data_IF_956042118099
#
_entry.id   IF_956042118099
#
_cell.length_a   1.000
_cell.length_b   1.000
_cell.length_c   1.000
_cell.angle_alpha   90.00
_cell.angle_beta   90.00
_cell.angle_gamma   90.00
#
_symmetry.space_group_name_H-M   'P 1'
#
loop_
_entity.id
_entity.type
_entity.pdbx_description
1 polymer ?
#
# COMPACT_ATOMS: atom_id res chain seq x y z
N UNK A 1 38.08 18.91 -3.72
CA UNK A 1 38.41 19.28 -4.74
C UNK A 1 37.16 18.56 -5.59
N UNK A 2 35.90 19.31 -5.58
CA UNK A 2 35.22 18.54 -7.01
C UNK A 2 35.57 18.72 -8.21
N UNK A 3 35.72 17.70 -9.19
CA UNK A 3 35.96 17.91 -10.64
C UNK A 3 34.57 18.65 -11.47
N UNK A 4 35.10 20.23 -11.78
CA UNK A 4 34.42 21.12 -12.53
C UNK A 4 33.41 20.51 -13.83
N UNK A 5 32.21 20.61 -13.39
CA UNK A 5 31.38 20.27 -14.15
C UNK A 5 30.93 18.41 -13.50
N UNK A 6 30.64 17.98 -12.43
CA UNK A 6 29.94 16.90 -11.42
C UNK A 6 29.01 17.54 -10.40
N UNK A 7 28.90 18.93 -10.47
CA UNK A 7 28.51 19.90 -8.85
C UNK A 7 27.19 19.12 -8.90
N UNK A 8 26.26 19.24 -10.29
CA UNK A 8 25.06 18.25 -10.26
C UNK A 8 24.87 17.00 -9.52
N UNK A 9 25.70 16.07 -9.70
CA UNK A 9 25.87 14.74 -9.84
C UNK A 9 26.31 14.93 -7.91
N UNK A 10 27.20 15.93 -7.55
CA UNK A 10 27.10 15.87 -6.48
C UNK A 10 26.36 16.35 -5.85
N UNK A 11 25.29 17.35 -5.81
CA UNK A 11 24.50 17.87 -5.44
C UNK A 11 23.45 16.96 -4.90
N UNK A 12 22.63 16.08 -6.23
CA UNK A 12 22.13 14.49 -6.00
C UNK A 12 22.31 13.79 -5.40
N UNK A 13 23.66 13.62 -5.17
CA UNK A 13 24.01 12.43 -3.39
C UNK A 13 23.79 13.31 -2.12
N UNK A 14 24.05 14.62 -2.09
CA UNK A 14 24.04 15.04 -0.84
C UNK A 14 22.03 15.07 -0.86
N UNK A 15 21.50 15.20 -1.67
CA UNK A 15 20.21 15.71 -1.59
C UNK A 15 19.79 13.98 -0.93
N UNK A 16 20.13 12.38 -1.78
CA UNK A 16 19.83 11.33 -1.49
C UNK A 16 19.96 11.34 0.07
N UNK A 17 21.25 11.22 0.25
CA UNK A 17 21.66 11.50 2.18
C UNK A 17 20.35 12.11 2.75
N UNK A 18 20.18 13.64 2.21
CA UNK A 18 19.38 13.84 3.23
C UNK A 18 18.08 13.71 3.25
N UNK A 19 17.51 13.06 1.86
CA UNK A 19 16.33 12.17 1.69
C UNK A 19 16.33 11.13 2.72
N UNK A 20 17.29 10.11 2.70
CA UNK A 20 17.42 8.90 3.93
C UNK A 20 17.56 9.75 5.14
N UNK A 21 18.09 10.35 5.74
CA UNK A 21 17.83 11.42 7.35
C UNK A 21 16.65 11.57 7.02
N UNK A 22 16.01 12.18 6.23
CA UNK A 22 14.28 12.62 6.59
C UNK A 22 13.22 11.50 6.54
N UNK A 23 13.84 10.26 5.87
CA UNK A 23 13.19 9.00 5.82
C UNK A 23 13.11 8.74 7.53
N UNK A 24 14.48 8.50 7.85
CA UNK A 24 15.29 8.01 9.07
C UNK A 24 14.30 8.78 10.03
N UNK A 25 13.88 10.09 10.25
CA UNK A 25 13.63 10.91 11.29
C UNK A 25 12.24 10.71 11.40
N UNK A 26 11.36 10.72 10.05
CA UNK A 26 9.80 10.58 10.47
C UNK A 26 9.77 11.69 9.68
N UNK A 27 10.64 12.78 9.18
CA UNK A 27 10.32 13.77 8.79
C UNK A 27 9.76 13.97 6.90
N UNK A 28 8.55 13.35 7.64
CA UNK A 28 7.99 12.92 5.80
C UNK A 28 7.93 14.23 4.51
N UNK A 29 7.32 15.31 5.02
CA UNK A 29 7.30 16.68 4.05
C UNK A 29 8.56 16.93 3.94
N UNK A 30 9.74 17.21 4.03
CA UNK A 30 10.96 17.22 3.85
C UNK A 30 11.26 16.29 3.13
N UNK A 31 10.64 14.74 3.33
CA UNK A 31 11.48 13.55 2.61
C UNK A 31 11.07 13.45 1.28
N UNK A 32 9.70 14.14 1.32
CA UNK A 32 8.77 13.68 0.04
C UNK A 32 9.37 15.29 -0.77
N UNK A 33 9.76 16.40 -0.45
CA UNK A 33 9.90 17.69 -1.24
C UNK A 33 11.20 17.24 -1.69
N UNK A 34 12.25 16.47 -1.39
CA UNK A 34 13.35 15.70 -2.04
C UNK A 34 12.86 15.32 -3.38
N UNK A 35 12.14 14.14 -3.94
CA UNK A 35 11.58 13.28 -4.67
C UNK A 35 11.67 13.96 -5.97
N UNK A 36 10.96 15.46 -6.22
CA UNK A 36 11.09 15.54 -7.70
C UNK A 36 12.40 15.82 -8.25
N UNK A 37 13.41 16.74 -7.12
CA UNK A 37 14.79 16.63 -7.47
C UNK A 37 15.88 15.47 -8.35
N UNK A 38 15.05 14.42 -7.16
CA UNK A 38 15.98 13.42 -7.25
C UNK A 38 15.71 12.36 -8.17
N UNK A 39 14.36 12.90 -8.93
CA UNK A 39 13.88 11.82 -9.90
C UNK A 39 14.75 12.79 -11.31
N UNK A 40 15.31 13.45 -11.40
CA UNK A 40 16.73 14.18 -12.11
C UNK A 40 17.65 13.27 -12.49
N UNK A 41 17.80 12.19 -10.98
CA UNK A 41 19.24 11.06 -11.18
C UNK A 41 18.96 10.11 -12.01
N UNK A 42 20.00 9.86 -12.86
CA UNK A 42 19.73 8.52 -13.66
C UNK A 42 20.98 7.29 -13.70
N UNK A 43 19.82 6.92 -14.01
CA UNK A 43 20.83 5.19 -13.61
C UNK A 43 20.85 4.23 -12.31
N UNK A 44 21.47 3.42 -11.56
CA UNK A 44 21.42 3.09 -10.68
C UNK A 44 20.65 3.16 -9.23
N UNK A 45 21.20 5.27 -9.26
CA UNK A 45 21.03 5.71 -8.04
C UNK A 45 19.15 5.92 -7.95
N UNK A 46 18.86 5.98 -9.36
CA UNK A 46 17.31 5.96 -9.59
C UNK A 46 16.87 5.22 -8.71
N UNK A 47 16.82 3.72 -9.25
CA UNK A 47 16.91 2.64 -8.30
C UNK A 47 16.62 2.37 -7.20
N UNK A 48 17.66 3.34 -6.51
CA UNK A 48 17.34 3.15 -5.08
C UNK A 48 16.77 3.93 -4.49
N UNK A 49 16.50 4.90 -4.59
CA UNK A 49 15.10 5.78 -4.67
C UNK A 49 13.81 5.10 -4.38
N UNK A 50 13.47 4.37 -5.77
CA UNK A 50 12.21 3.14 -5.91
C UNK A 50 12.41 2.36 -5.27
N UNK A 51 13.60 1.73 -4.72
CA UNK A 51 13.36 0.67 -3.54
C UNK A 51 13.28 1.35 -2.50
N UNK A 52 13.53 2.51 -1.73
CA UNK A 52 13.04 3.06 -0.75
C UNK A 52 11.34 3.51 -0.86
N UNK A 53 11.23 4.38 -2.09
CA UNK A 53 9.89 4.35 -2.07
C UNK A 53 8.64 2.75 -1.92
N UNK A 54 9.44 1.99 -2.50
CA UNK A 54 8.84 0.69 -2.28
C UNK A 54 8.38 0.37 -0.99
N UNK A 55 9.84 0.41 -0.40
CA UNK A 55 9.83 0.06 0.99
C UNK A 55 8.71 0.80 2.03
N UNK A 56 8.52 2.19 1.93
CA UNK A 56 7.66 3.06 2.61
C UNK A 56 6.41 2.15 2.67
N UNK A 57 6.16 1.92 1.34
CA UNK A 57 4.63 1.07 1.08
C UNK A 57 4.56 -0.30 1.71
N UNK A 58 5.19 -1.22 1.53
CA UNK A 58 5.14 -2.52 2.09
C UNK A 58 5.70 -2.76 3.27
N UNK A 59 6.28 -2.01 3.89
CA UNK A 59 6.53 -2.33 5.50
C UNK A 59 6.14 -1.02 6.22
N UNK A 60 4.65 -0.55 6.53
CA UNK A 60 4.61 0.90 7.40
C UNK A 60 4.52 0.64 8.87
N UNK A 61 4.18 -0.58 9.12
CA UNK A 61 4.46 -0.46 10.76
C UNK A 61 5.41 0.08 11.06
N UNK A 62 6.40 0.01 10.32
CA UNK A 62 8.28 -0.38 10.67
C UNK A 62 8.68 1.45 10.68
N UNK A 63 8.00 2.41 10.33
CA UNK A 63 7.89 3.99 9.65
C UNK A 63 7.31 4.28 11.28
N UNK A 64 8.60 6.02 11.35
CA UNK A 64 8.19 6.42 12.45
C UNK A 64 6.82 7.80 12.20
N UNK A 65 5.98 6.85 12.83
CA UNK A 65 4.60 7.68 12.33
C UNK A 65 4.37 8.84 13.37
N UNK A 66 4.41 10.17 13.52
CA UNK A 66 4.49 11.08 13.69
C UNK A 66 2.76 11.13 14.49
N UNK A 67 2.28 12.23 15.04
CA UNK A 67 0.77 11.99 15.77
C UNK A 67 -0.12 12.74 14.17
N UNK A 68 0.21 12.99 13.57
CA UNK A 68 -0.52 13.72 12.44
C UNK A 68 -1.03 12.32 11.02
N UNK A 69 0.05 10.94 11.59
CA UNK A 69 0.02 10.52 10.14
C UNK A 69 -0.11 8.78 10.91
N UNK A 70 -1.07 8.35 10.52
CA UNK A 70 -1.15 6.63 10.83
C UNK A 70 -0.35 5.94 9.66
N UNK A 71 0.20 4.71 9.96
CA UNK A 71 1.07 4.11 9.23
C UNK A 71 0.63 4.05 7.53
N UNK A 72 -0.73 3.45 7.77
CA UNK A 72 -1.64 3.31 6.67
C UNK A 72 -1.90 4.71 5.47
N UNK A 73 -2.20 5.93 6.12
CA UNK A 73 -2.11 7.17 5.19
C UNK A 73 -0.84 7.33 5.24
N UNK A 74 0.49 6.92 5.95
CA UNK A 74 1.72 7.22 5.19
C UNK A 74 2.11 6.46 3.78
N UNK A 75 1.59 5.04 4.02
CA UNK A 75 1.65 4.27 3.36
C UNK A 75 1.05 4.76 1.62
N UNK A 76 -0.34 4.85 1.74
CA UNK A 76 -1.34 5.66 0.58
C UNK A 76 -0.47 6.44 0.24
N UNK A 77 0.36 7.89 1.33
CA UNK A 77 0.77 9.03 0.68
C UNK A 77 1.82 8.40 -0.08
N UNK A 78 2.90 7.50 0.06
CA UNK A 78 4.05 7.45 -0.44
C UNK A 78 3.58 6.57 -1.61
N UNK A 79 2.92 5.93 -1.48
CA UNK A 79 2.10 4.78 -3.22
C UNK A 79 1.83 6.40 -4.08
N UNK A 80 0.77 7.52 -3.81
CA UNK A 80 1.05 8.12 -4.28
C UNK A 80 2.21 8.82 -4.98
N UNK A 81 3.16 9.28 -4.47
CA UNK A 81 4.45 9.46 -4.60
C UNK A 81 5.06 8.71 -5.23
N UNK A 82 5.19 7.25 -5.43
CA UNK A 82 5.51 6.07 -6.03
C UNK A 82 5.01 6.51 -7.58
N UNK A 83 3.33 6.43 -8.04
CA UNK A 83 2.53 5.97 -9.13
C UNK A 83 3.21 7.41 -9.77
N UNK A 84 3.52 8.85 -9.18
CA UNK A 84 4.02 9.94 -9.67
C UNK A 84 5.77 9.41 -10.18
N UNK A 85 6.23 9.00 -9.76
CA UNK A 85 7.90 8.49 -10.22
C UNK A 85 7.90 8.09 -11.42
N UNK A 86 7.20 6.81 -11.19
CA UNK A 86 6.83 5.42 -11.88
C UNK A 86 6.49 6.41 -13.81
N UNK A 87 5.37 6.67 -13.44
CA UNK A 87 5.03 8.04 -14.34
C UNK A 87 6.09 8.39 -15.45
N UNK A 88 6.72 8.94 -14.59
CA UNK A 88 8.06 9.50 -15.48
C UNK A 88 9.48 9.00 -16.48
N UNK A 89 9.31 7.58 -15.39
CA UNK A 89 10.19 6.55 -15.65
C UNK A 89 9.11 5.55 -16.94
N UNK A 90 8.13 5.68 -17.43
CA UNK A 90 7.07 5.10 -18.11
C UNK A 90 6.75 3.64 -17.26
N UNK A 91 6.82 3.44 -16.32
CA UNK A 91 6.48 1.99 -15.44
C UNK A 91 5.06 2.13 -14.45
N UNK A 92 4.74 1.23 -14.35
CA UNK A 92 3.22 1.41 -13.88
C UNK A 92 3.59 0.47 -12.33
N UNK A 93 2.65 0.74 -11.46
CA UNK A 93 2.89 0.46 -9.79
C UNK A 93 2.06 -1.18 -9.74
N UNK A 94 2.61 -1.44 -9.42
CA UNK A 94 1.92 -3.31 -9.61
C UNK A 94 0.57 -3.09 -8.68
N UNK A 95 -0.45 -3.89 -9.45
CA UNK A 95 -1.42 -3.65 -9.00
C UNK A 95 -1.85 -4.34 -8.00
N UNK A 96 -1.35 -4.92 -7.32
CA UNK A 96 -0.99 -6.11 -5.82
C UNK A 96 -0.96 -4.99 -4.45
N UNK A 97 0.11 -4.36 -5.26
CA UNK A 97 0.85 -3.17 -4.08
C UNK A 97 -0.25 -2.59 -3.96
N UNK A 98 -0.90 -1.75 -5.48
CA UNK A 98 -2.19 -0.83 -5.30
C UNK A 98 -3.20 -1.02 -4.35
N UNK A 99 -3.82 -2.30 -4.74
CA UNK A 99 -5.12 -3.16 -4.25
C UNK A 99 -4.71 -3.51 -2.44
N UNK A 100 -3.15 -3.47 -2.23
CA UNK A 100 -3.29 -3.79 -0.17
C UNK A 100 -2.95 -2.96 -0.01
N UNK A 101 -2.63 -1.95 -0.22
CA UNK A 101 -2.22 -0.28 0.09
C UNK A 101 -3.52 0.01 0.52
N UNK A 102 -4.55 -0.02 -0.63
CA UNK A 102 -5.79 0.45 -0.83
C UNK A 102 -6.93 -0.30 0.11
N UNK A 103 -6.97 -1.38 0.07
CA UNK A 103 -7.60 -2.06 1.35
C UNK A 103 -7.48 -2.27 3.04
N UNK A 104 -5.70 -1.70 3.17
CA UNK A 104 -5.53 -1.70 4.75
C UNK A 104 -5.66 -0.36 5.12
N UNK A 105 -5.61 0.56 4.27
CA UNK A 105 -6.49 2.12 4.29
C UNK A 105 -8.32 2.41 4.72
N UNK A 106 -8.77 1.20 3.71
CA UNK A 106 -9.66 1.09 4.86
C UNK A 106 -10.00 0.81 5.43
N UNK A 107 -9.24 -0.57 5.88
CA UNK A 107 -9.53 -1.42 7.23
C UNK A 107 -9.12 -0.60 8.64
N UNK A 108 -7.92 0.54 8.41
CA UNK A 108 -7.75 1.69 9.13
C UNK A 108 -9.21 2.24 9.42
N UNK A 109 -9.66 2.93 8.87
CA UNK A 109 -10.89 3.89 9.04
C UNK A 109 -12.05 3.07 9.18
N UNK A 110 -12.14 1.64 9.01
CA UNK A 110 -13.54 0.84 9.84
C UNK A 110 -13.18 0.75 11.06
N UNK A 111 -11.84 0.81 11.42
CA UNK A 111 -11.39 0.57 13.57
C UNK A 111 -12.43 1.06 14.02
N UNK A 112 -13.31 1.80 13.50
CA UNK A 112 -14.31 3.12 14.55
C UNK A 112 -15.19 2.27 14.73
N UNK A 113 -15.58 1.52 13.84
CA UNK A 113 -17.23 1.24 13.28
C UNK A 113 -17.32 -0.61 13.55
N UNK A 114 -15.96 -1.19 13.61
CA UNK A 114 -15.60 -2.91 13.59
C UNK A 114 -14.91 -3.03 14.28
N UNK A 115 -15.04 -4.10 15.62
CA UNK A 115 -13.80 -4.83 16.14
C UNK A 115 -12.58 -5.32 15.32
N UNK A 116 -11.60 -5.55 16.10
CA UNK A 116 -10.12 -6.03 15.75
C UNK A 116 -10.82 -7.43 15.30
N UNK A 117 -11.28 -8.20 16.12
CA UNK A 117 -11.46 -9.57 15.22
C UNK A 117 -12.43 -9.60 13.83
N UNK A 118 -13.43 -8.82 13.88
CA UNK A 118 -14.01 -8.49 13.01
C UNK A 118 -12.43 -8.15 11.66
N UNK A 119 -11.97 -7.00 11.78
CA UNK A 119 -11.18 -6.72 11.12
C UNK A 119 -9.80 -7.31 10.16
N UNK A 120 -9.73 -8.44 11.75
CA UNK A 120 -8.73 -9.55 11.37
C UNK A 120 -9.28 -10.53 10.67
N UNK A 121 -10.91 -10.87 10.71
CA UNK A 121 -11.31 -12.15 9.42
C UNK A 121 -11.28 -11.19 8.11
N UNK A 122 -11.38 -10.34 7.80
CA UNK A 122 -11.95 -9.18 6.61
C UNK A 122 -10.44 -9.37 6.02
N UNK A 123 -9.17 -8.86 6.52
CA UNK A 123 -7.58 -8.94 6.47
C UNK A 123 -7.18 -10.45 5.85
N UNK A 124 -7.53 -11.48 6.65
CA UNK A 124 -7.24 -12.85 6.58
C UNK A 124 -8.23 -13.26 5.51
N UNK A 125 -9.48 -13.05 5.06
CA UNK A 125 -10.08 -13.11 3.58
C UNK A 125 -9.75 -12.39 2.28
N UNK A 126 -9.07 -11.28 2.57
CA UNK A 126 -8.22 -10.34 1.49
C UNK A 126 -7.16 -11.32 0.88
N UNK A 127 -5.97 -11.66 1.95
CA UNK A 127 -4.83 -12.20 1.82
C UNK A 127 -5.33 -13.59 1.26
N UNK A 128 -6.38 -14.43 1.43
CA UNK A 128 -6.76 -15.48 0.78
C UNK A 128 -7.14 -15.63 -0.99
N UNK A 129 -7.12 -14.42 -0.99
CA UNK A 129 -7.94 -14.10 -2.54
C UNK A 129 -6.39 -13.68 -3.31
N UNK A 130 -5.71 -12.92 -2.58
CA UNK A 130 -4.26 -12.70 -3.31
C UNK A 130 -3.41 -14.10 -3.67
N UNK A 131 -3.52 -15.17 -2.69
CA UNK A 131 -2.99 -15.92 -3.00
C UNK A 131 -3.25 -16.77 -3.70
N UNK A 132 -4.34 -16.88 -4.02
CA UNK A 132 -5.13 -17.83 -5.05
C UNK A 132 -4.30 -17.57 -6.28
N UNK A 133 -4.07 -16.51 -6.69
CA UNK A 133 -2.95 -16.09 -7.85
C UNK A 133 -1.78 -16.69 -7.93
N UNK A 134 -1.22 -17.45 -6.92
CA UNK A 134 0.08 -18.52 -7.25
C UNK A 134 -0.86 -19.80 -7.58
N UNK A 135 -0.03 -20.45 -9.21
CA UNK A 135 -0.40 -21.80 -9.07
C UNK A 135 -0.28 -23.05 -8.18
N UNK A 136 1.00 -23.20 -7.71
CA UNK A 136 1.90 -23.92 -6.27
C UNK A 136 1.22 -24.44 -5.19
N UNK A 137 -0.17 -23.65 -4.34
CA UNK A 137 -0.37 -23.79 -3.38
C UNK A 137 -1.40 -25.05 -3.92
N UNK A 138 -0.64 -26.84 -3.69
CA UNK A 138 -1.84 -28.09 -3.42
C UNK A 138 -2.70 -27.33 -2.81
N UNK A 139 -3.79 -28.12 -3.83
CA UNK A 139 -5.64 -27.73 -3.41
C UNK A 139 -5.35 -28.44 -1.87
N UNK A 140 -5.34 -27.04 -0.97
CA UNK A 140 -6.07 -27.11 0.34
C UNK A 140 -7.64 -26.64 0.20
N UNK A 141 -8.35 -27.67 0.18
CA UNK A 141 -9.54 -27.57 0.36
C UNK A 141 -10.71 -26.60 0.25
N UNK A 142 -11.88 -26.88 -0.79
CA UNK A 142 -12.74 -25.89 -1.40
C UNK A 142 -13.58 -25.61 0.61
N UNK A 143 -12.78 -24.69 1.40
CA UNK A 143 -13.52 -24.21 2.21
C UNK A 143 -13.93 -22.90 1.27
N UNK A 144 -14.92 -22.45 1.07
CA UNK A 144 -15.60 -20.93 0.62
C UNK A 144 -15.69 -20.36 2.56
N UNK A 145 -14.82 -19.75 2.57
CA UNK A 145 -14.56 -19.25 3.62
C UNK A 145 -15.56 -18.20 4.61
N UNK A 146 -15.93 -18.80 5.38
CA UNK A 146 -17.01 -18.26 5.50
C UNK A 146 -17.01 -17.33 6.99
N UNK A 147 -17.42 -16.01 6.40
CA UNK A 147 -17.50 -14.97 7.49
C UNK A 147 -18.04 -15.15 9.11
N UNK A 148 -17.87 -14.86 10.16
CA UNK A 148 -18.16 -15.00 11.28
C UNK A 148 -19.43 -14.81 11.43
N UNK A 149 -20.29 -14.71 12.85
CA UNK A 149 -22.00 -14.07 12.49
C UNK A 149 -21.52 -12.46 13.10
N UNK A 150 -20.25 -12.55 13.73
CA UNK A 150 -19.89 -11.07 14.17
C UNK A 150 -19.67 -10.61 12.75
N UNK A 151 -18.89 -10.89 12.17
CA UNK A 151 -18.07 -10.13 10.73
C UNK A 151 -19.30 -9.62 9.88
N UNK A 152 -20.44 -10.77 9.74
CA UNK A 152 -21.34 -10.60 9.14
C UNK A 152 -22.25 -9.53 9.47
N UNK A 153 -22.77 -9.49 11.07
CA UNK A 153 -23.78 -8.59 11.82
C UNK A 153 -22.96 -7.36 11.59
N UNK A 154 -21.91 -7.36 11.80
CA UNK A 154 -20.79 -5.72 11.14
C UNK A 154 -20.77 -5.55 9.85
N UNK A 155 -21.11 -6.45 8.68
CA UNK A 155 -21.26 -6.20 7.43
C UNK A 155 -22.69 -5.64 7.09
N UNK A 156 -23.27 -6.06 7.40
CA UNK A 156 -25.04 -5.86 7.53
C UNK A 156 -25.27 -4.12 8.30
N UNK A 157 -24.47 -4.04 9.33
CA UNK A 157 -24.60 -2.72 9.89
C UNK A 157 -24.06 -1.34 9.21
N UNK A 158 -22.78 -1.86 8.69
CA UNK A 158 -22.11 -0.95 7.71
C UNK A 158 -22.78 -0.86 6.14
N UNK A 159 -23.46 -1.64 5.22
CA UNK A 159 -24.31 -1.28 4.58
C UNK A 159 -25.51 -0.31 4.38
N UNK A 160 -25.77 -0.64 5.72
CA UNK A 160 -26.91 0.07 6.05
C UNK A 160 -26.75 1.80 6.94
N UNK A 161 -25.32 1.58 7.34
CA UNK A 161 -25.29 3.46 8.06
C UNK A 161 -24.27 3.90 6.98
N UNK A 162 -23.50 3.03 6.29
CA UNK A 162 -22.25 3.15 5.19
C UNK A 162 -22.38 2.77 4.02
N UNK A 163 -23.41 2.64 3.51
CA UNK A 163 -23.33 2.22 1.88
C UNK A 163 -22.12 2.12 0.91
N UNK A 164 -21.92 3.16 0.69
CA UNK A 164 -20.26 3.52 0.12
C UNK A 164 -18.70 2.56 0.59
N UNK A 165 -19.19 2.76 1.93
CA UNK A 165 -17.70 1.87 2.79
C UNK A 165 -17.98 0.63 2.74
N UNK A 166 -19.27 0.03 2.33
CA UNK A 166 -19.78 -1.45 2.59
C UNK A 166 -19.30 -2.04 0.70
N UNK A 167 -19.84 -0.98 -0.10
CA UNK A 167 -19.65 -1.14 -1.25
C UNK A 167 -18.18 -1.49 -1.77
N UNK A 168 -16.88 0.08 -1.17
CA UNK A 168 -15.46 -0.38 -1.45
C UNK A 168 -15.52 -1.32 -0.78
N UNK A 169 -15.70 -2.26 0.04
CA UNK A 169 -14.95 -3.56 1.61
C UNK A 169 -15.23 -4.15 0.06
N UNK A 170 -16.86 -4.63 -0.46
CA UNK A 170 -16.94 -5.83 -1.19
C UNK A 170 -16.19 -5.62 -2.28
N UNK A 171 -15.76 -4.91 -3.28
CA UNK A 171 -14.65 -4.85 -4.18
C UNK A 171 -13.60 -5.52 -3.92
N UNK A 172 -13.31 -5.71 -2.80
CA UNK A 172 -12.22 -6.18 -2.49
C UNK A 172 -11.88 -7.69 -2.14
N UNK A 173 -13.44 -8.12 -1.52
CA UNK A 173 -13.76 -9.41 -1.24
C UNK A 173 -14.25 -10.12 -2.02
N UNK A 174 -14.15 -12.08 -1.85
CA UNK A 174 -14.59 -12.53 -3.09
C UNK A 174 -16.07 -12.21 -3.35
N UNK A 175 -16.19 -11.55 -4.46
CA UNK A 175 -17.83 -12.02 -4.86
C UNK A 175 -18.18 -14.00 -4.93
N UNK A 176 -19.31 -14.11 -4.66
CA UNK A 176 -20.04 -15.11 -5.09
C UNK A 176 -20.28 -15.65 -6.91
N UNK A 177 -18.67 -15.42 -7.70
CA UNK A 177 -18.65 -15.76 -8.51
C UNK A 177 -19.88 -17.01 -9.20
N UNK A 178 -20.88 -16.86 -9.43
CA UNK A 178 -21.74 -17.82 -9.59
C UNK A 178 -20.98 -18.71 -10.07
N UNK A 179 -21.22 -20.32 -9.93
CA UNK A 179 -20.82 -21.31 -10.37
C UNK A 179 -21.39 -21.46 -11.76
N UNK A 180 -20.89 -21.02 -13.10
CA UNK A 180 -21.11 -21.26 -14.36
C UNK A 180 -21.83 -22.53 -14.74
N UNK A 181 -23.19 -22.94 -14.19
CA UNK A 181 -23.17 -24.06 -14.62
C UNK A 181 -22.96 -24.46 -16.29
N UNK A 182 -21.99 -25.41 -16.22
CA UNK A 182 -21.90 -25.97 -17.54
C UNK A 182 -22.78 -26.83 -18.05
N UNK A 183 -23.59 -26.40 -18.86
CA UNK A 183 -24.80 -27.23 -19.72
C UNK A 183 -24.31 -28.28 -20.86
#
# INVERSE_FOLDING_TARGET
MHPFGKEDTASLEHLFGFFCECVRRGDWELAQACVPQLHQWQGDDSEKVEEILHALITCPSQLRCGKNYSPQRLAWLWLLVLKKWLTCSKKIVSVVLQRETEFLLLLEELQKDVSDDVLKELFEAFECIQSRHEPDRRRRDGHTRRFSVEAVSALCKLLLRTPWRAQALLEFLPGEQEASIQS
#
